data_IF_987202467857
#
_entry.id   IF_987202467857
#
_cell.length_a   1.000
_cell.length_b   1.000
_cell.length_c   1.000
_cell.angle_alpha   90.00
_cell.angle_beta   90.00
_cell.angle_gamma   90.00
#
_symmetry.space_group_name_H-M   'P 1'
#
loop_
_entity.id
_entity.type
_entity.pdbx_description
1 polymer ?
#
# COMPACT_ATOMS: atom_id res chain seq x y z
N UNK A 1 -11.99 -40.49 58.88
CA UNK A 1 -10.82 -41.04 57.76
C UNK A 1 -11.44 -40.79 56.77
N UNK A 2 -11.74 -39.96 56.15
CA UNK A 2 -11.87 -39.55 54.54
C UNK A 2 -10.88 -39.87 53.79
N UNK A 3 -11.23 -40.48 52.70
CA UNK A 3 -9.73 -40.47 51.61
C UNK A 3 -10.83 -39.81 50.32
N UNK A 4 -9.65 -38.66 50.35
CA UNK A 4 -10.05 -37.79 48.92
C UNK A 4 -9.21 -38.80 47.98
N UNK A 5 -10.04 -38.96 47.03
CA UNK A 5 -9.69 -39.11 45.45
C UNK A 5 -9.13 -38.41 44.76
N UNK A 6 -8.16 -37.99 44.22
CA UNK A 6 -8.35 -36.75 42.95
C UNK A 6 -8.88 -36.96 41.68
N UNK A 7 -9.76 -36.52 41.32
CA UNK A 7 -10.39 -36.34 40.12
C UNK A 7 -9.37 -35.56 39.06
N UNK A 8 -8.60 -36.67 38.20
CA UNK A 8 -8.26 -36.68 36.62
C UNK A 8 -9.25 -35.10 35.84
N UNK A 9 -9.10 -34.67 35.88
CA UNK A 9 -9.12 -33.38 34.71
C UNK A 9 -8.35 -33.48 33.92
N UNK A 10 -9.06 -34.30 32.82
CA UNK A 10 -8.49 -34.60 31.21
C UNK A 10 -8.75 -33.18 30.55
N UNK A 11 -7.96 -31.79 30.57
CA UNK A 11 -7.82 -31.21 29.63
C UNK A 11 -7.59 -31.48 28.31
N UNK A 12 -8.76 -31.41 27.41
CA UNK A 12 -8.50 -31.62 25.83
C UNK A 12 -8.23 -30.08 25.09
N UNK A 13 -7.09 -30.38 25.12
CA UNK A 13 -6.16 -29.34 24.15
C UNK A 13 -7.18 -29.15 23.01
N UNK A 14 -7.70 -28.28 22.24
CA UNK A 14 -8.47 -27.99 20.94
C UNK A 14 -7.65 -27.51 20.32
N UNK A 15 -6.10 -28.09 19.68
CA UNK A 15 -5.39 -26.92 19.04
C UNK A 15 -6.24 -26.88 17.69
N UNK A 16 -6.96 -25.39 17.78
CA UNK A 16 -7.44 -24.89 16.76
C UNK A 16 -6.40 -24.62 15.30
N UNK A 17 -6.57 -25.58 14.23
CA UNK A 17 -5.72 -25.52 13.06
C UNK A 17 -6.15 -24.18 12.35
N UNK A 18 -5.58 -23.35 12.56
CA UNK A 18 -5.52 -21.66 11.55
C UNK A 18 -5.10 -22.17 10.33
N UNK A 19 -6.32 -21.74 9.52
CA UNK A 19 -6.34 -22.53 7.81
C UNK A 19 -5.33 -21.27 7.40
N UNK A 20 -3.96 -21.37 6.82
CA UNK A 20 -3.21 -20.03 6.20
C UNK A 20 -3.97 -20.30 4.79
N UNK A 21 -4.98 -19.17 4.36
CA UNK A 21 -5.51 -19.22 3.16
C UNK A 21 -4.51 -18.83 2.63
N UNK A 22 -3.96 -18.89 1.59
CA UNK A 22 -2.94 -18.62 0.55
C UNK A 22 -3.28 -17.46 0.00
N UNK A 23 -2.87 -16.08 0.53
CA UNK A 23 -3.27 -14.73 -0.69
C UNK A 23 -3.14 -15.03 -2.03
N UNK A 24 -3.53 -15.49 -2.94
CA UNK A 24 -3.48 -15.43 -4.04
C UNK A 24 -2.60 -13.86 -4.56
N UNK A 25 -1.35 -13.99 -5.30
CA UNK A 25 -1.12 -12.78 -6.30
C UNK A 25 -1.60 -12.30 -7.16
N UNK A 26 -2.06 -11.43 -7.45
CA UNK A 26 -2.70 -10.83 -8.69
C UNK A 26 -1.35 -10.82 -9.73
N UNK A 27 -1.23 -11.42 -10.75
CA UNK A 27 -0.22 -10.84 -11.81
C UNK A 27 -0.87 -9.96 -12.49
N UNK A 28 -0.19 -8.63 -12.46
CA UNK A 28 -0.60 -7.52 -13.34
C UNK A 28 0.50 -7.21 -14.25
N UNK A 29 0.15 -6.72 -15.51
CA UNK A 29 0.65 -6.43 -16.37
C UNK A 29 1.48 -4.90 -15.97
N UNK A 30 3.36 -4.88 -16.34
CA UNK A 30 3.39 -3.54 -16.08
C UNK A 30 3.95 -2.95 -14.55
N UNK A 31 4.24 -3.42 -14.15
CA UNK A 31 4.69 -3.23 -12.52
C UNK A 31 6.27 -2.80 -12.78
N UNK A 32 6.36 -1.88 -12.38
CA UNK A 32 8.03 -1.27 -12.65
C UNK A 32 8.79 -1.09 -11.17
N UNK A 33 7.40 -0.25 -10.48
CA UNK A 33 8.06 0.50 -8.82
C UNK A 33 7.37 -0.34 -8.14
N UNK A 34 6.06 -1.12 -8.01
CA UNK A 34 5.58 -1.55 -7.09
C UNK A 34 6.00 -3.18 -6.92
N UNK A 35 5.98 -3.66 -5.80
CA UNK A 35 6.01 -4.74 -6.03
C UNK A 35 5.49 -6.08 -6.66
N UNK A 36 5.87 -7.29 -7.62
CA UNK A 36 5.75 -7.75 -8.12
C UNK A 36 4.18 -8.57 -7.63
N UNK A 37 4.51 -9.11 -6.37
CA UNK A 37 3.20 -10.14 -5.74
C UNK A 37 2.43 -8.92 -4.93
N UNK A 38 2.46 -7.93 -5.02
CA UNK A 38 1.19 -6.59 -4.41
C UNK A 38 -0.25 -7.76 -4.88
N UNK A 39 -1.16 -7.39 -3.90
CA UNK A 39 -2.49 -7.73 -4.36
C UNK A 39 -3.14 -6.72 -4.91
N UNK A 40 -4.34 -6.92 -5.64
CA UNK A 40 -5.25 -6.49 -5.97
C UNK A 40 -5.55 -5.41 -5.25
N UNK A 41 -6.07 -5.41 -3.30
CA UNK A 41 -6.57 -4.47 -2.74
C UNK A 41 -5.32 -3.73 -2.44
N UNK A 42 -4.52 -4.45 -2.23
CA UNK A 42 -3.19 -3.14 -2.06
C UNK A 42 -2.51 -2.31 -3.16
N UNK A 43 -2.60 -2.50 -4.60
CA UNK A 43 -2.74 -2.00 -5.61
C UNK A 43 -3.80 -0.67 -5.63
N UNK A 44 -4.73 -1.09 -5.28
CA UNK A 44 -5.99 -0.35 -5.58
C UNK A 44 -6.12 1.29 -4.46
N UNK A 45 -5.72 0.49 -3.52
CA UNK A 45 -5.06 1.44 -2.23
C UNK A 45 -4.23 2.48 -2.71
N UNK A 46 -3.42 1.70 -3.54
CA UNK A 46 -2.00 2.69 -3.17
C UNK A 46 -2.68 3.91 -4.56
N UNK A 47 -3.39 3.28 -5.19
CA UNK A 47 -3.86 4.06 -6.83
C UNK A 47 -4.88 5.29 -6.07
N UNK A 48 -5.65 4.75 -5.03
CA UNK A 48 -6.55 5.62 -4.65
C UNK A 48 -5.83 7.14 -4.11
N UNK A 49 -4.69 6.61 -3.05
CA UNK A 49 -3.82 7.40 -1.96
C UNK A 49 -3.36 8.39 -3.29
N UNK A 50 -3.08 8.19 -4.38
CA UNK A 50 -2.49 9.19 -5.68
C UNK A 50 -3.38 9.89 -5.91
N UNK A 51 -4.23 9.21 -6.52
CA UNK A 51 -5.68 9.94 -6.36
C UNK A 51 -6.18 11.05 -5.61
N UNK A 52 -5.69 10.87 -4.10
CA UNK A 52 -6.78 11.91 -3.16
C UNK A 52 -5.20 12.90 -2.96
N UNK A 53 -3.94 12.22 -3.16
CA UNK A 53 -3.10 13.37 -2.98
C UNK A 53 -2.99 14.41 -4.23
N UNK A 54 -2.94 13.60 -5.20
CA UNK A 54 -2.85 14.73 -6.36
C UNK A 54 -4.46 15.62 -6.82
N UNK A 55 -5.62 15.21 -6.29
CA UNK A 55 -6.83 15.60 -6.86
C UNK A 55 -7.17 15.13 -8.16
N UNK A 56 -6.68 14.26 -8.49
CA UNK A 56 -7.26 13.69 -10.25
C UNK A 56 -7.59 12.41 -10.33
N UNK A 57 -8.16 12.02 -11.45
CA UNK A 57 -9.11 10.75 -11.54
C UNK A 57 -7.67 9.96 -11.79
N UNK A 58 -8.23 8.71 -12.02
CA UNK A 58 -7.31 7.50 -12.81
C UNK A 58 -6.90 7.59 -14.06
N UNK A 59 -7.75 8.50 -14.74
CA UNK A 59 -7.50 8.75 -16.33
C UNK A 59 -6.44 10.13 -16.71
N UNK A 60 -5.90 10.68 -15.46
CA UNK A 60 -4.87 11.10 -15.65
C UNK A 60 -3.57 10.98 -15.79
N UNK A 61 -3.66 9.49 -15.64
CA UNK A 61 -2.46 8.46 -15.50
C UNK A 61 -2.21 7.51 -16.55
N UNK A 62 -3.69 6.79 -16.57
CA UNK A 62 -3.98 5.52 -17.09
C UNK A 62 -5.04 5.85 -18.19
N UNK A 63 -4.39 4.66 -19.46
CA UNK A 63 -5.71 4.57 -20.28
C UNK A 63 -6.85 4.18 -19.82
N UNK A 64 -7.99 4.74 -20.03
CA UNK A 64 -8.94 3.45 -19.92
C UNK A 64 -9.60 2.63 -20.54
N UNK A 65 -8.94 2.52 -21.75
CA UNK A 65 -9.53 0.84 -22.40
C UNK A 65 -8.06 -0.06 -22.04
N UNK A 66 -6.94 0.20 -21.75
CA UNK A 66 -5.87 -0.66 -21.06
C UNK A 66 -4.68 0.13 -20.03
N UNK A 67 -5.49 0.07 -18.27
CA UNK A 67 -4.63 0.45 -17.57
C UNK A 67 -3.31 0.11 -17.56
N UNK A 68 -2.75 -0.77 -18.24
CA UNK A 68 -1.22 -1.32 -17.93
C UNK A 68 -0.65 -0.56 -19.45
N UNK A 69 -1.14 -0.21 -20.43
CA UNK A 69 -0.66 0.77 -21.46
C UNK A 69 0.54 1.70 -20.73
N UNK A 70 1.50 1.96 -21.40
CA UNK A 70 2.52 3.50 -21.04
C UNK A 70 1.68 4.63 -21.65
N UNK A 71 2.05 5.81 -20.44
CA UNK A 71 1.51 7.24 -20.61
C UNK A 71 2.76 7.96 -19.76
N UNK A 72 3.11 9.04 -20.33
CA UNK A 72 3.55 9.96 -19.83
C UNK A 72 3.51 10.43 -18.21
N UNK A 73 2.41 10.61 -17.63
CA UNK A 73 1.65 10.49 -16.68
C UNK A 73 1.93 9.02 -15.31
N UNK A 74 2.41 8.23 -15.97
CA UNK A 74 2.57 6.80 -15.39
C UNK A 74 3.99 7.14 -15.28
N UNK A 75 5.00 7.23 -16.08
CA UNK A 75 6.36 7.23 -16.28
C UNK A 75 6.71 8.83 -15.05
N UNK A 76 6.00 9.96 -15.20
CA UNK A 76 6.60 10.78 -13.41
C UNK A 76 6.03 10.35 -12.32
N UNK A 77 5.11 9.46 -12.50
CA UNK A 77 4.41 9.23 -11.14
C UNK A 77 5.60 8.04 -10.47
N UNK A 78 5.77 7.07 -11.50
CA UNK A 78 7.03 6.01 -11.07
C UNK A 78 7.92 6.68 -10.44
N UNK A 79 8.45 7.85 -10.92
CA UNK A 79 9.94 8.79 -10.87
C UNK A 79 9.63 9.49 -9.67
N UNK A 80 8.05 10.00 -9.20
CA UNK A 80 8.23 10.30 -7.79
C UNK A 80 7.41 9.50 -6.91
N UNK A 81 7.03 8.36 -6.73
CA UNK A 81 7.39 7.24 -6.38
C UNK A 81 8.75 6.31 -5.97
N UNK A 82 9.81 6.87 -7.19
CA UNK A 82 11.19 5.98 -6.85
C UNK A 82 11.72 7.33 -5.99
N UNK A 83 11.70 8.74 -5.86
CA UNK A 83 12.51 9.97 -5.01
C UNK A 83 11.30 9.54 -3.82
N UNK A 84 10.31 9.31 -3.75
CA UNK A 84 9.71 8.66 -2.22
C UNK A 84 10.06 7.91 -1.35
N UNK A 85 10.54 6.87 -2.05
CA UNK A 85 10.93 5.78 -1.80
C UNK A 85 12.57 5.77 -1.20
N UNK A 86 13.46 6.60 -2.16
CA UNK A 86 14.65 6.70 -1.61
C UNK A 86 14.74 8.25 -0.39
N UNK A 87 13.93 9.17 -0.52
CA UNK A 87 13.54 9.64 1.00
C UNK A 87 13.43 8.33 2.49
N UNK A 88 12.47 8.19 2.15
CA UNK A 88 12.24 7.48 3.39
C UNK A 88 12.87 6.19 3.60
N UNK A 89 13.71 5.54 2.75
CA UNK A 89 14.89 5.29 2.73
C UNK A 89 16.59 5.53 3.50
N UNK A 90 16.70 6.70 2.93
CA UNK A 90 17.78 7.30 3.34
C UNK A 90 17.29 8.03 4.79
N UNK A 91 16.47 8.66 5.14
CA UNK A 91 16.45 9.43 6.04
C UNK A 91 15.01 8.54 6.96
N UNK A 92 15.42 6.96 7.55
CA UNK A 92 14.37 6.24 8.39
C UNK A 92 14.61 7.37 10.03
N UNK A 93 12.74 7.57 10.36
CA UNK A 93 13.00 8.32 11.63
C UNK A 93 13.48 9.63 11.51
N UNK A 94 13.72 10.60 10.72
CA UNK A 94 13.87 11.60 11.16
C UNK A 94 12.79 12.70 11.43
N UNK A 95 11.98 12.04 10.39
CA UNK A 95 10.52 12.49 10.10
C UNK A 95 9.42 11.79 9.64
N UNK A 96 8.14 11.92 10.20
CA UNK A 96 6.89 11.00 9.54
C UNK A 96 7.32 11.13 8.26
N UNK A 97 6.65 9.51 8.04
CA UNK A 97 6.95 8.82 6.49
C UNK A 97 5.90 9.89 5.47
N UNK A 98 7.38 10.06 4.40
CA UNK A 98 7.04 11.03 3.19
C UNK A 98 5.98 10.08 2.42
N UNK A 99 4.48 11.00 2.13
CA UNK A 99 3.64 10.03 1.11
C UNK A 99 3.38 11.28 0.32
N UNK A 100 3.07 10.88 -1.09
CA UNK A 100 2.83 11.60 -2.39
C UNK A 100 2.18 12.86 -1.38
N UNK A 101 1.34 12.73 -0.78
CA UNK A 101 -0.15 13.60 0.33
C UNK A 101 0.76 14.52 0.37
N UNK A 102 2.38 14.10 1.44
CA UNK A 102 3.47 15.02 1.77
C UNK A 102 3.32 16.63 1.46
N UNK A 103 3.98 16.73 -0.46
CA UNK A 103 3.93 17.26 -0.93
C UNK A 103 2.29 18.59 -1.88
N UNK A 104 1.62 17.00 -2.42
CA UNK A 104 0.91 17.14 -3.56
C UNK A 104 -0.33 18.04 -2.65
N UNK A 105 -0.69 17.46 -1.49
CA UNK A 105 -2.26 18.27 -0.50
C UNK A 105 -3.04 18.24 -1.73
N UNK A 106 -3.31 17.46 -2.56
CA UNK A 106 -4.70 17.49 -3.19
C UNK A 106 -4.84 18.26 -4.26
N UNK A 107 -3.68 18.23 -4.56
CA UNK A 107 -2.91 19.09 -6.02
C UNK A 107 -2.17 18.96 -6.24
N UNK A 108 -2.22 18.45 -8.03
CA UNK A 108 -1.48 17.96 -9.29
C UNK A 108 -0.21 19.10 -9.61
N UNK A 109 0.29 20.17 -8.73
CA UNK A 109 1.17 20.77 -8.49
C UNK A 109 1.60 20.99 -6.99
N UNK A 110 2.25 20.69 -6.35
CA UNK A 110 2.95 21.19 -5.24
C UNK A 110 2.97 22.57 -5.30
N UNK A 111 2.20 23.47 -4.10
CA UNK A 111 2.93 24.78 -3.88
C UNK A 111 4.29 24.83 -3.18
N UNK A 112 4.99 25.68 -4.56
CA UNK A 112 6.38 26.54 -4.33
C UNK A 112 6.29 27.82 -3.51
N UNK A 113 5.65 28.09 -2.95
CA UNK A 113 5.60 29.59 -2.25
C UNK A 113 3.90 29.41 -1.37
N UNK A 114 4.66 30.17 -0.18
CA UNK A 114 3.24 30.34 1.26
C UNK A 114 1.86 30.96 0.05
N UNK A 115 1.13 30.61 0.46
CA UNK A 115 -0.11 31.21 -0.06
C UNK A 115 -0.57 31.30 -1.58
N UNK A 116 -0.03 30.30 -2.28
CA UNK A 116 -0.36 30.05 -3.65
C UNK A 116 -1.34 29.24 -3.84
N UNK A 117 -2.39 29.77 -5.01
CA UNK A 117 -3.84 28.77 -4.91
C UNK A 117 -3.22 27.36 -5.32
#
# INVERSE_FOLDING_TARGET
MGSFSPLKVLGTLLVGSVLLVPVASANFKNLQVLPKNVTKAALIAQMNAQVVALGKDCTHCHDPKDPSAETPMKEKARDMMRMVTELNTKWPGTMNRITCWTCHRGTHKPQDKPGAP
#
